data_IF_437353995755
#
_entry.id   IF_437353995755
#
_cell.length_a   1.000
_cell.length_b   1.000
_cell.length_c   1.000
_cell.angle_alpha   90.00
_cell.angle_beta   90.00
_cell.angle_gamma   90.00
#
_symmetry.space_group_name_H-M   'P 1'
#
loop_
_entity.id
_entity.type
_entity.pdbx_description
1 polymer ?
#
# COMPACT_ATOMS: atom_id res chain seq x y z
N UNK A 1 -25.41 -49.15 -21.65
CA UNK A 1 -26.21 -49.18 -23.39
C UNK A 1 -24.98 -48.40 -23.66
N UNK A 2 -23.70 -48.58 -25.25
CA UNK A 2 -22.45 -48.30 -25.87
C UNK A 2 -22.72 -46.66 -26.53
N UNK A 3 -21.79 -45.98 -26.05
CA UNK A 3 -21.78 -44.12 -26.76
C UNK A 3 -21.15 -45.04 -27.75
N UNK A 4 -21.44 -44.38 -28.84
CA UNK A 4 -20.94 -44.11 -30.52
C UNK A 4 -19.16 -43.35 -30.57
N UNK A 5 -18.29 -44.41 -30.65
CA UNK A 5 -17.00 -43.70 -31.12
C UNK A 5 -17.18 -42.72 -32.74
N UNK A 6 -17.62 -41.78 -32.22
CA UNK A 6 -18.00 -40.55 -33.96
C UNK A 6 -16.65 -41.45 -34.61
N UNK A 7 -16.26 -42.29 -35.57
CA UNK A 7 -14.85 -42.25 -36.33
C UNK A 7 -15.11 -41.03 -37.60
N UNK A 8 -14.29 -39.95 -37.24
CA UNK A 8 -14.41 -38.71 -38.42
C UNK A 8 -14.11 -39.77 -40.01
N UNK A 9 -14.93 -39.21 -40.74
CA UNK A 9 -15.06 -38.97 -41.94
C UNK A 9 -13.60 -39.69 -42.59
N UNK A 10 -14.07 -40.72 -44.04
CA UNK A 10 -11.90 -41.26 -44.28
C UNK A 10 -11.33 -39.99 -44.78
N UNK A 11 -11.73 -39.10 -45.25
CA UNK A 11 -11.32 -37.68 -45.35
C UNK A 11 -10.43 -37.20 -44.70
N UNK A 12 -10.89 -36.96 -43.61
CA UNK A 12 -10.47 -36.11 -42.19
C UNK A 12 -9.31 -37.17 -41.75
N UNK A 13 -9.16 -38.04 -41.49
CA UNK A 13 -8.00 -39.62 -41.34
C UNK A 13 -7.31 -39.10 -42.30
N UNK A 14 -7.06 -39.43 -44.04
CA UNK A 14 -6.40 -39.14 -44.73
C UNK A 14 -5.68 -37.62 -44.76
N UNK A 15 -6.46 -36.52 -44.53
CA UNK A 15 -5.51 -35.17 -44.59
C UNK A 15 -5.28 -35.92 -42.97
N UNK A 16 -5.28 -35.80 -41.49
CA UNK A 16 -4.38 -35.86 -40.97
C UNK A 16 -3.09 -36.77 -40.91
N UNK A 17 -2.87 -38.10 -42.14
CA UNK A 17 -2.08 -38.08 -42.08
C UNK A 17 -1.02 -37.42 -42.70
N UNK A 18 -1.62 -37.03 -44.00
CA UNK A 18 -0.97 -35.90 -44.75
C UNK A 18 -0.04 -35.11 -44.16
N UNK A 19 -0.68 -34.68 -43.04
CA UNK A 19 0.09 -33.39 -41.87
C UNK A 19 0.58 -33.82 -40.92
N UNK A 20 1.04 -34.91 -40.51
CA UNK A 20 1.86 -35.54 -40.17
C UNK A 20 3.12 -35.96 -40.75
N UNK A 21 2.79 -36.30 -42.21
CA UNK A 21 3.96 -36.75 -43.09
C UNK A 21 4.71 -35.08 -43.57
N UNK A 22 4.01 -34.35 -43.95
CA UNK A 22 4.56 -32.76 -44.04
C UNK A 22 5.13 -32.16 -42.73
N UNK A 23 4.83 -32.83 -41.57
CA UNK A 23 6.07 -32.28 -40.69
C UNK A 23 7.01 -33.04 -40.12
N UNK A 24 7.14 -34.13 -40.91
CA UNK A 24 8.23 -35.33 -40.89
C UNK A 24 9.31 -34.49 -41.18
N UNK A 25 9.09 -33.98 -42.51
CA UNK A 25 10.17 -33.00 -44.00
C UNK A 25 10.82 -31.90 -43.31
N UNK A 26 10.33 -31.20 -42.13
CA UNK A 26 10.42 -29.79 -41.58
C UNK A 26 12.07 -30.25 -40.93
N UNK A 27 12.97 -29.71 -41.78
CA UNK A 27 14.59 -29.58 -41.82
C UNK A 27 15.05 -29.79 -40.23
N UNK A 28 14.87 -28.63 -39.24
CA UNK A 28 15.52 -28.08 -38.06
C UNK A 28 14.86 -29.12 -37.33
N UNK A 29 15.32 -29.80 -36.41
CA UNK A 29 14.87 -30.77 -35.35
C UNK A 29 14.18 -30.63 -34.18
N UNK A 30 14.42 -29.69 -33.84
CA UNK A 30 14.04 -29.01 -32.88
C UNK A 30 11.99 -28.36 -33.30
N UNK A 31 12.43 -27.57 -34.33
CA UNK A 31 11.04 -27.30 -34.99
C UNK A 31 10.14 -28.80 -35.57
N UNK A 32 10.84 -29.20 -35.95
CA UNK A 32 10.33 -30.73 -36.46
C UNK A 32 9.59 -31.67 -35.03
N UNK A 33 10.25 -31.87 -33.83
CA UNK A 33 9.73 -31.99 -32.77
C UNK A 33 8.49 -31.53 -32.30
N UNK A 34 8.87 -30.37 -32.05
CA UNK A 34 7.69 -29.77 -31.31
C UNK A 34 6.47 -29.30 -32.17
N UNK A 35 6.68 -29.07 -33.14
CA UNK A 35 5.64 -29.17 -34.55
C UNK A 35 4.70 -30.43 -34.30
N UNK A 36 5.77 -31.98 -33.98
CA UNK A 36 4.81 -32.99 -33.90
C UNK A 36 4.13 -33.46 -32.83
N UNK A 37 4.55 -32.74 -31.99
CA UNK A 37 3.90 -32.70 -30.61
C UNK A 37 2.70 -31.59 -30.63
N UNK A 38 2.99 -30.67 -31.03
CA UNK A 38 1.68 -29.62 -31.00
C UNK A 38 0.61 -30.89 -31.96
N UNK A 39 0.68 -31.53 -32.87
CA UNK A 39 0.01 -31.97 -34.40
C UNK A 39 -0.64 -33.26 -33.42
N UNK A 40 0.17 -33.97 -32.30
CA UNK A 40 -0.11 -34.72 -31.62
C UNK A 40 -1.23 -34.88 -30.21
N UNK A 41 -1.18 -33.48 -29.85
CA UNK A 41 -1.92 -32.97 -28.96
C UNK A 41 -3.13 -32.51 -29.83
N UNK A 42 -3.57 -31.74 -31.28
CA UNK A 42 -4.62 -31.67 -31.59
C UNK A 42 -5.36 -32.57 -32.36
N UNK A 43 -4.88 -33.88 -32.78
CA UNK A 43 -5.00 -34.72 -32.77
C UNK A 43 -6.13 -35.99 -31.81
N UNK A 44 -5.21 -35.40 -30.86
CA UNK A 44 -5.99 -35.85 -29.31
C UNK A 44 -7.29 -35.18 -28.70
N UNK A 45 -7.46 -34.19 -29.05
CA UNK A 45 -8.44 -33.22 -29.33
C UNK A 45 -9.53 -33.69 -30.10
N UNK A 46 -9.02 -34.09 -31.21
CA UNK A 46 -9.94 -34.34 -32.11
C UNK A 46 -10.68 -35.90 -31.73
N UNK A 47 -10.16 -36.45 -31.53
CA UNK A 47 -10.22 -37.78 -30.69
C UNK A 47 -9.88 -39.08 -32.00
N UNK A 48 -8.73 -38.70 -32.91
CA UNK A 48 -7.96 -39.29 -33.95
C UNK A 48 -7.05 -40.39 -33.53
N UNK A 49 -6.95 -41.66 -33.76
CA UNK A 49 -6.29 -42.62 -33.45
C UNK A 49 -4.60 -42.38 -33.49
N UNK A 50 -4.07 -41.22 -34.52
CA UNK A 50 -2.87 -41.22 -34.57
C UNK A 50 -2.26 -40.09 -34.69
N UNK A 51 -2.94 -39.92 -32.91
CA UNK A 51 -2.02 -39.04 -31.93
C UNK A 51 -0.57 -39.69 -31.12
N UNK A 52 -1.23 -40.69 -31.18
CA UNK A 52 0.05 -41.45 -30.62
C UNK A 52 1.25 -41.25 -31.56
N UNK A 53 0.99 -42.11 -32.67
CA UNK A 53 2.62 -42.03 -33.86
C UNK A 53 3.14 -40.48 -33.91
N UNK A 54 2.10 -39.60 -34.09
CA UNK A 54 2.34 -37.95 -34.32
C UNK A 54 3.45 -38.10 -33.09
N UNK A 55 3.31 -38.21 -31.58
CA UNK A 55 3.99 -38.55 -30.47
C UNK A 55 5.47 -39.03 -30.23
N UNK A 56 4.84 -40.46 -31.03
CA UNK A 56 6.41 -41.00 -30.78
C UNK A 56 7.53 -40.80 -32.32
N UNK A 57 6.66 -40.07 -33.11
CA UNK A 57 7.28 -39.45 -34.20
C UNK A 57 7.91 -37.71 -33.56
N UNK A 58 7.41 -37.11 -32.65
CA UNK A 58 7.99 -35.93 -32.28
C UNK A 58 9.08 -36.60 -31.38
N UNK A 59 9.01 -37.99 -30.12
CA UNK A 59 10.40 -38.33 -29.35
C UNK A 59 11.24 -38.56 -30.27
N UNK A 60 11.37 -39.43 -31.62
CA UNK A 60 12.34 -39.48 -32.96
C UNK A 60 13.22 -38.39 -32.95
N UNK A 61 12.30 -37.31 -33.18
CA UNK A 61 12.97 -35.97 -33.54
C UNK A 61 13.87 -34.93 -32.70
N UNK A 62 13.78 -35.84 -31.27
CA UNK A 62 14.15 -35.19 -30.21
C UNK A 62 15.88 -36.11 -30.39
N UNK A 63 16.15 -37.15 -30.47
CA UNK A 63 17.49 -38.05 -31.53
C UNK A 63 18.20 -37.15 -32.30
N UNK A 64 17.73 -36.36 -33.28
CA UNK A 64 18.15 -35.71 -34.08
C UNK A 64 18.88 -34.45 -33.97
N UNK A 65 18.40 -33.91 -33.07
CA UNK A 65 19.25 -32.73 -32.04
C UNK A 65 20.44 -32.91 -31.66
N UNK A 66 21.63 -32.37 -32.22
CA UNK A 66 22.97 -32.53 -31.93
C UNK A 66 23.13 -31.51 -30.77
N UNK A 67 22.79 -30.64 -30.49
CA UNK A 67 22.78 -29.49 -29.38
C UNK A 67 22.42 -29.73 -28.02
N UNK A 68 23.01 -30.00 -27.14
CA UNK A 68 22.23 -30.68 -25.63
C UNK A 68 21.16 -30.08 -25.59
N UNK A 69 21.41 -28.83 -25.58
CA UNK A 69 20.48 -27.91 -24.57
C UNK A 69 19.73 -27.54 -25.66
N UNK A 70 19.27 -27.93 -26.39
CA UNK A 70 18.38 -27.56 -27.35
C UNK A 70 17.22 -29.09 -27.10
N UNK A 71 18.07 -29.98 -27.09
CA UNK A 71 17.52 -31.68 -26.61
C UNK A 71 17.18 -31.23 -25.07
N UNK A 72 17.27 -31.01 -24.61
CA UNK A 72 16.45 -30.66 -23.01
C UNK A 72 15.32 -29.63 -22.90
N UNK A 73 15.72 -28.99 -23.93
CA UNK A 73 14.23 -27.37 -24.28
C UNK A 73 13.86 -28.19 -25.06
N UNK A 74 13.76 -29.10 -25.82
CA UNK A 74 12.98 -30.18 -26.77
C UNK A 74 12.14 -31.14 -25.87
N UNK A 75 12.94 -31.53 -24.79
CA UNK A 75 11.90 -32.46 -23.91
C UNK A 75 11.14 -32.23 -23.05
N UNK A 76 11.43 -30.65 -22.88
CA UNK A 76 10.16 -29.70 -21.57
C UNK A 76 9.30 -29.26 -22.64
N UNK A 77 9.85 -28.76 -24.52
CA UNK A 77 8.14 -28.28 -24.83
C UNK A 77 7.42 -29.58 -25.26
N UNK A 78 8.35 -30.39 -25.76
CA UNK A 78 7.34 -32.25 -26.08
C UNK A 78 6.60 -32.64 -24.52
N UNK A 79 7.23 -32.41 -23.68
CA UNK A 79 6.32 -32.91 -22.45
C UNK A 79 4.89 -32.44 -22.01
N UNK A 80 4.84 -30.92 -22.16
CA UNK A 80 3.60 -30.26 -22.26
C UNK A 80 2.40 -31.00 -22.85
N UNK A 81 2.74 -30.88 -24.26
CA UNK A 81 2.05 -31.65 -25.39
C UNK A 81 1.23 -33.03 -24.86
N UNK A 82 2.31 -33.81 -24.30
CA UNK A 82 2.55 -35.12 -24.01
C UNK A 82 1.30 -35.16 -23.05
N UNK A 83 1.79 -33.96 -21.71
CA UNK A 83 0.46 -34.04 -20.28
C UNK A 83 -0.80 -33.65 -20.68
N UNK A 84 -0.81 -32.30 -21.87
CA UNK A 84 -2.12 -31.96 -22.30
C UNK A 84 -2.75 -32.93 -22.76
N UNK A 85 -2.61 -33.82 -23.78
CA UNK A 85 -3.02 -35.04 -24.13
C UNK A 85 -3.97 -36.11 -23.39
N UNK A 86 -3.32 -35.85 -22.28
CA UNK A 86 -3.61 -37.38 -21.14
C UNK A 86 -2.29 -38.59 -20.98
N UNK A 87 -1.20 -37.98 -21.51
CA UNK A 87 -0.41 -38.97 -21.44
C UNK A 87 0.68 -38.21 -19.90
N UNK A 88 0.54 -38.29 -19.19
CA UNK A 88 0.90 -37.30 -17.42
C UNK A 88 2.23 -38.31 -17.46
N UNK A 89 2.63 -39.70 -17.39
CA UNK A 89 3.36 -40.37 -17.41
C UNK A 89 4.30 -40.21 -18.31
N UNK A 90 4.45 -40.61 -19.12
CA UNK A 90 5.22 -40.47 -20.46
C UNK A 90 5.78 -38.68 -20.30
N UNK A 91 4.51 -37.49 -20.16
CA UNK A 91 5.31 -36.28 -19.70
C UNK A 91 5.80 -35.83 -18.68
N UNK A 92 6.11 -36.78 -17.62
CA UNK A 92 6.47 -36.40 -16.38
C UNK A 92 7.99 -37.96 -16.84
N UNK A 93 7.83 -38.84 -17.18
CA UNK A 93 9.36 -38.96 -17.73
C UNK A 93 10.22 -38.15 -18.65
N UNK A 94 9.71 -37.86 -19.56
CA UNK A 94 10.70 -36.68 -20.26
C UNK A 94 11.16 -35.57 -19.99
N UNK A 95 10.16 -34.64 -18.56
CA UNK A 95 11.07 -34.05 -17.95
C UNK A 95 11.79 -33.94 -16.55
N UNK A 96 11.85 -35.68 -16.39
CA UNK A 96 12.56 -36.37 -15.58
C UNK A 96 13.83 -36.75 -16.15
N UNK A 97 14.21 -36.66 -17.39
CA UNK A 97 15.05 -37.17 -18.05
C UNK A 97 16.11 -35.68 -19.05
N UNK A 98 15.15 -34.49 -18.71
CA UNK A 98 15.59 -33.73 -19.23
C UNK A 98 16.20 -33.22 -17.77
N UNK A 99 15.48 -33.17 -16.60
CA UNK A 99 16.38 -32.80 -15.29
C UNK A 99 17.65 -33.23 -15.18
N UNK A 100 17.70 -34.83 -15.43
CA UNK A 100 18.63 -35.58 -15.42
C UNK A 100 19.79 -34.97 -16.23
N UNK A 101 19.63 -34.82 -17.45
CA UNK A 101 20.42 -34.51 -18.80
C UNK A 101 21.08 -33.24 -18.27
N UNK A 102 20.35 -31.78 -17.42
CA UNK A 102 20.44 -30.61 -17.35
C UNK A 102 21.89 -30.51 -16.32
N UNK A 103 21.69 -31.80 -15.44
CA UNK A 103 22.69 -31.76 -14.55
C UNK A 103 24.36 -31.93 -14.89
N UNK A 104 24.67 -32.86 -16.32
CA UNK A 104 25.93 -32.49 -16.77
C UNK A 104 26.17 -31.32 -17.63
N UNK A 105 25.39 -30.21 -17.72
CA UNK A 105 25.33 -29.40 -18.16
C UNK A 105 26.51 -28.55 -16.78
N UNK A 106 27.44 -27.24 -17.38
CA UNK A 106 28.09 -26.38 -16.55
C UNK A 106 27.83 -24.92 -16.62
N UNK A 107 27.98 -24.02 -15.88
CA UNK A 107 28.19 -22.74 -15.53
C UNK A 107 26.75 -22.50 -15.91
N UNK A 108 26.37 -21.20 -16.22
CA UNK A 108 25.32 -20.55 -16.31
C UNK A 108 24.13 -21.26 -17.55
N UNK A 109 24.96 -22.44 -18.38
CA UNK A 109 23.67 -22.59 -19.21
C UNK A 109 22.90 -23.49 -18.26
N UNK A 110 23.67 -24.47 -17.17
CA UNK A 110 23.24 -25.24 -16.63
C UNK A 110 21.64 -24.64 -15.70
N UNK A 111 21.99 -23.45 -15.08
CA UNK A 111 20.99 -22.60 -14.43
C UNK A 111 19.29 -22.20 -15.46
N UNK A 112 19.61 -21.69 -16.57
CA UNK A 112 18.96 -21.45 -17.87
C UNK A 112 17.44 -22.90 -17.96
N UNK A 113 18.37 -23.90 -18.54
CA UNK A 113 17.94 -24.85 -18.28
C UNK A 113 16.96 -25.30 -17.34
N UNK A 114 17.79 -25.92 -16.25
CA UNK A 114 16.86 -25.95 -14.55
C UNK A 114 15.67 -24.94 -14.91
N UNK A 115 15.57 -23.91 -14.90
CA UNK A 115 14.58 -22.67 -14.80
C UNK A 115 13.79 -22.94 -15.72
N UNK A 116 13.51 -23.49 -17.12
CA UNK A 116 12.98 -23.87 -18.08
C UNK A 116 12.36 -25.35 -17.82
N UNK A 117 13.13 -26.13 -16.86
CA UNK A 117 12.54 -27.87 -16.71
C UNK A 117 11.56 -27.29 -15.10
N UNK A 118 12.16 -26.41 -14.60
CA UNK A 118 10.99 -26.60 -13.25
C UNK A 118 9.66 -25.28 -13.82
N UNK A 119 9.90 -24.61 -14.51
CA UNK A 119 8.52 -24.46 -15.27
C UNK A 119 7.70 -25.08 -16.09
N UNK A 120 8.49 -25.95 -16.75
CA UNK A 120 7.50 -26.97 -17.32
C UNK A 120 7.09 -28.21 -16.70
N UNK A 121 7.56 -28.23 -15.43
CA UNK A 121 6.51 -28.86 -14.41
C UNK A 121 5.82 -27.94 -13.82
N UNK A 122 6.69 -27.17 -13.45
CA UNK A 122 4.80 -26.21 -13.05
C UNK A 122 3.67 -26.61 -14.14
N UNK A 123 3.67 -25.77 -15.23
CA UNK A 123 3.18 -25.78 -16.46
C UNK A 123 2.04 -27.35 -16.37
N UNK A 124 2.38 -28.52 -16.05
CA UNK A 124 2.06 -29.65 -16.03
C UNK A 124 1.81 -30.30 -14.63
N UNK A 125 1.82 -29.44 -13.79
CA UNK A 125 1.10 -29.71 -12.13
C UNK A 125 1.82 -30.33 -11.41
N UNK A 126 3.30 -30.40 -11.75
CA UNK A 126 4.17 -30.88 -10.65
C UNK A 126 5.07 -30.51 -9.84
N UNK A 127 4.52 -29.47 -9.07
CA UNK A 127 4.97 -28.25 -8.31
C UNK A 127 5.83 -29.14 -7.34
N UNK A 128 5.94 -30.28 -6.58
CA UNK A 128 7.07 -30.99 -5.92
C UNK A 128 8.28 -30.87 -6.77
N UNK A 129 8.26 -31.42 -7.92
CA UNK A 129 9.33 -31.41 -8.67
C UNK A 129 10.04 -30.46 -9.29
N UNK A 130 8.95 -29.36 -9.71
CA UNK A 130 9.77 -27.73 -10.15
C UNK A 130 10.35 -27.28 -8.62
N UNK A 131 10.00 -27.63 -7.97
CA UNK A 131 10.80 -26.98 -6.13
C UNK A 131 12.37 -27.86 -6.48
N UNK A 132 12.50 -29.57 -6.40
CA UNK A 132 13.20 -30.41 -6.38
C UNK A 132 13.98 -29.61 -7.35
N UNK A 133 13.89 -29.42 -8.97
CA UNK A 133 14.35 -28.98 -9.90
C UNK A 133 15.54 -27.45 -9.62
N UNK A 134 14.45 -26.64 -8.96
CA UNK A 134 14.78 -25.31 -8.58
C UNK A 134 16.26 -25.42 -7.73
N UNK A 135 16.43 -26.67 -6.66
CA UNK A 135 17.22 -26.37 -5.82
C UNK A 135 18.92 -27.02 -6.46
N UNK A 136 18.75 -27.23 -7.44
CA UNK A 136 19.80 -27.60 -8.28
C UNK A 136 20.17 -26.16 -9.46
N UNK A 137 19.64 -25.09 -8.93
CA UNK A 137 20.09 -23.67 -9.65
C UNK A 137 21.29 -23.26 -8.95
N UNK A 138 22.50 -23.24 -9.42
CA UNK A 138 23.16 -22.33 -8.22
C UNK A 138 23.22 -20.84 -7.98
N UNK A 139 22.82 -20.22 -9.08
CA UNK A 139 22.83 -19.18 -9.32
C UNK A 139 21.43 -18.67 -8.39
N UNK A 140 21.72 -18.37 -6.84
CA UNK A 140 21.03 -17.83 -5.73
C UNK A 140 19.36 -17.17 -6.36
N UNK A 141 19.79 -15.81 -7.35
CA UNK A 141 18.69 -15.14 -7.32
C UNK A 141 17.79 -15.88 -8.36
N UNK A 142 18.23 -16.39 -9.53
CA UNK A 142 17.42 -17.51 -10.12
C UNK A 142 16.56 -18.56 -9.79
N UNK A 143 17.56 -19.17 -9.07
CA UNK A 143 16.51 -19.98 -7.76
C UNK A 143 15.40 -19.57 -6.97
N UNK A 144 15.44 -18.53 -6.45
CA UNK A 144 14.92 -17.24 -5.58
C UNK A 144 13.57 -17.25 -6.14
N UNK A 145 13.40 -16.12 -8.04
CA UNK A 145 13.16 -16.58 -8.37
C UNK A 145 11.79 -17.29 -9.47
N UNK A 146 12.28 -17.96 -9.44
CA UNK A 146 11.77 -19.87 -9.93
C UNK A 146 11.04 -20.56 -8.61
N UNK A 147 11.09 -20.17 -7.38
CA UNK A 147 10.82 -20.52 -5.97
C UNK A 147 9.29 -19.73 -5.66
N UNK A 148 9.73 -18.55 -6.05
CA UNK A 148 8.88 -17.75 -6.10
C UNK A 148 7.64 -17.90 -6.90
N UNK A 149 7.46 -18.32 -8.38
CA UNK A 149 6.72 -18.86 -8.96
C UNK A 149 6.01 -20.00 -8.57
N UNK A 150 6.83 -21.33 -7.85
CA UNK A 150 6.22 -21.99 -7.61
C UNK A 150 5.85 -21.75 -5.74
N UNK A 151 5.81 -21.31 -5.24
CA UNK A 151 5.05 -20.78 -4.42
C UNK A 151 3.87 -20.43 -4.58
N UNK A 152 3.80 -19.70 -5.39
CA UNK A 152 2.40 -18.84 -5.94
C UNK A 152 1.59 -19.66 -6.56
N UNK A 153 1.92 -20.58 -6.92
CA UNK A 153 1.09 -22.49 -7.34
C UNK A 153 0.91 -22.83 -6.37
N UNK A 154 1.55 -22.92 -5.13
CA UNK A 154 0.69 -23.80 -3.96
C UNK A 154 -0.04 -22.51 -2.86
N UNK A 155 0.31 -21.45 -3.34
CA UNK A 155 -0.77 -20.61 -2.54
C UNK A 155 -1.85 -20.52 -3.49
N UNK A 156 -1.91 -20.30 -4.62
CA UNK A 156 -3.50 -20.84 -5.35
C UNK A 156 -3.80 -21.84 -5.17
N UNK A 157 -3.08 -23.03 -4.94
CA UNK A 157 -3.40 -24.24 -4.92
C UNK A 157 -4.42 -24.64 -3.38
N UNK A 158 -3.85 -23.12 -2.27
CA UNK A 158 -4.30 -23.58 -1.04
C UNK A 158 -3.40 -24.46 -0.24
N UNK A 159 -2.28 -24.81 -0.82
CA UNK A 159 -1.10 -25.52 -0.21
C UNK A 159 -0.08 -24.64 0.58
N UNK A 160 -0.82 -23.70 1.82
CA UNK A 160 -0.35 -22.06 2.65
C UNK A 160 1.30 -23.32 3.72
N UNK A 161 0.74 -24.09 4.49
CA UNK A 161 1.31 -24.88 5.18
C UNK A 161 2.80 -25.36 4.17
N UNK A 162 2.90 -25.72 3.37
CA UNK A 162 4.42 -25.62 2.16
C UNK A 162 4.84 -24.98 2.10
N UNK A 163 4.17 -24.00 1.48
CA UNK A 163 4.81 -22.54 1.64
C UNK A 163 5.55 -22.13 2.70
N UNK A 164 4.80 -22.17 3.77
CA UNK A 164 5.31 -21.32 5.32
C UNK A 164 6.44 -22.40 5.65
N UNK A 165 6.95 -24.25 5.47
CA UNK A 165 7.95 -24.65 5.95
C UNK A 165 9.35 -24.95 5.29
N UNK A 166 8.83 -23.89 3.30
CA UNK A 166 9.90 -23.97 2.72
C UNK A 166 10.67 -22.85 2.36
N UNK A 167 9.19 -21.45 3.23
CA UNK A 167 10.32 -20.28 3.12
C UNK A 167 11.45 -20.01 3.44
N UNK A 168 12.00 -20.56 4.48
CA UNK A 168 13.43 -20.46 5.12
C UNK A 168 14.34 -20.81 3.94
N UNK A 169 14.41 -21.27 2.60
CA UNK A 169 15.08 -22.02 1.65
C UNK A 169 15.04 -20.52 0.54
N UNK A 170 14.67 -19.58 0.76
CA UNK A 170 14.57 -18.66 0.41
C UNK A 170 15.58 -17.64 0.76
N UNK A 171 17.08 -17.34 -0.20
CA UNK A 171 18.09 -16.51 0.11
C UNK A 171 17.61 -15.15 0.15
N UNK A 172 16.85 -14.81 -0.95
CA UNK A 172 17.22 -13.04 -0.88
C UNK A 172 15.79 -12.63 -0.33
N UNK A 173 15.81 -11.90 0.55
CA UNK A 173 14.77 -11.46 1.78
C UNK A 173 13.79 -10.47 0.93
N UNK A 174 14.53 -9.77 -0.40
CA UNK A 174 13.33 -9.47 -1.11
C UNK A 174 11.84 -10.16 -1.76
N UNK A 175 12.56 -10.99 -2.23
CA UNK A 175 11.65 -12.97 -2.61
C UNK A 175 10.89 -13.16 -1.08
N UNK A 176 11.85 -13.47 -0.57
CA UNK A 176 11.30 -13.81 1.30
C UNK A 176 10.13 -13.12 1.26
N UNK A 177 10.03 -12.09 1.20
CA UNK A 177 8.88 -10.92 1.86
C UNK A 177 8.06 -10.90 1.30
N UNK A 178 7.72 -10.82 -0.40
CA UNK A 178 7.41 -10.78 -1.22
C UNK A 178 6.30 -12.29 -0.82
N UNK A 179 6.99 -13.03 -1.18
CA UNK A 179 5.94 -14.28 -1.08
C UNK A 179 5.59 -14.52 0.35
N UNK A 180 6.29 -14.04 1.62
CA UNK A 180 5.18 -14.04 3.21
C UNK A 180 4.03 -12.81 2.57
N UNK A 181 4.40 -11.28 1.90
CA UNK A 181 3.10 -10.97 1.89
C UNK A 181 2.23 -11.84 1.38
N UNK A 182 2.11 -12.25 0.08
CA UNK A 182 0.86 -12.82 -0.61
C UNK A 182 0.35 -14.60 0.42
N UNK A 183 1.45 -15.18 0.82
CA UNK A 183 0.93 -15.81 1.77
C UNK A 183 0.31 -15.20 2.99
N UNK A 184 0.53 -14.14 3.51
CA UNK A 184 -0.43 -13.46 4.76
C UNK A 184 -1.83 -12.76 4.07
N UNK A 185 -1.84 -12.68 3.05
CA UNK A 185 -2.93 -11.83 2.20
C UNK A 185 -3.54 -13.39 2.03
N UNK A 186 -3.31 -14.40 1.68
CA UNK A 186 -3.88 -15.86 1.34
C UNK A 186 -4.48 -16.16 2.93
N UNK A 187 -3.93 -15.80 3.88
CA UNK A 187 -4.83 -16.11 5.05
C UNK A 187 -5.57 -15.34 5.74
N UNK A 188 -5.24 -13.97 5.15
CA UNK A 188 -6.20 -12.82 5.54
C UNK A 188 -7.32 -12.78 4.97
N UNK A 189 -7.44 -13.61 3.83
CA UNK A 189 -8.63 -13.74 3.07
C UNK A 189 -9.72 -15.01 3.19
N UNK A 190 -9.00 -15.95 4.12
CA UNK A 190 -9.88 -16.87 4.59
C UNK A 190 -10.06 -16.37 6.00
N UNK A 191 -9.76 -15.72 6.61
CA UNK A 191 -10.25 -14.88 7.99
C UNK A 191 -9.61 -15.86 9.16
N UNK A 192 -8.10 -16.17 8.80
CA UNK A 192 -7.31 -17.10 9.23
C UNK A 192 -6.22 -16.41 10.11
N UNK A 193 -6.72 -15.11 11.02
CA UNK A 193 -6.12 -14.50 11.45
C UNK A 193 -5.01 -14.53 12.15
N UNK A 194 -5.04 -15.71 13.31
CA UNK A 194 -4.14 -16.12 13.96
C UNK A 194 -2.51 -16.24 13.02
N UNK A 195 -3.00 -16.91 11.93
CA UNK A 195 -1.87 -17.60 10.65
C UNK A 195 -1.34 -16.44 9.73
N UNK A 196 -2.19 -15.45 9.56
CA UNK A 196 -2.24 -14.03 9.70
C UNK A 196 -1.14 -13.09 10.20
N UNK A 197 -1.09 -13.52 11.38
CA UNK A 197 -0.07 -12.56 12.09
C UNK A 197 1.39 -13.26 12.41
N UNK A 198 0.88 -14.36 12.09
CA UNK A 198 2.70 -15.44 12.38
C UNK A 198 3.53 -15.23 10.98
N UNK A 199 2.70 -14.39 10.25
CA UNK A 199 3.32 -14.54 8.72
C UNK A 199 4.46 -13.01 9.12
N UNK A 200 3.66 -11.64 9.44
CA UNK A 200 4.57 -10.77 9.80
C UNK A 200 5.76 -10.85 10.05
N UNK A 201 6.29 -11.77 10.73
CA UNK A 201 7.69 -11.30 11.33
C UNK A 201 8.30 -12.05 10.45
N UNK A 202 8.32 -12.53 9.29
CA UNK A 202 8.74 -13.40 8.37
C UNK A 202 8.91 -12.17 6.68
N UNK A 203 8.05 -10.80 7.30
CA UNK A 203 8.43 -10.09 6.09
C UNK A 203 9.75 -8.42 6.49
N UNK A 204 10.81 -8.60 5.82
CA UNK A 204 11.58 -7.95 6.03
C UNK A 204 11.57 -6.44 5.53
N UNK A 205 11.21 -6.19 3.86
CA UNK A 205 10.94 -5.84 3.76
C UNK A 205 10.06 -4.61 4.08
N UNK A 206 10.06 -3.40 4.23
CA UNK A 206 9.15 -2.35 5.02
C UNK A 206 8.57 -1.99 3.90
N UNK A 207 8.05 -1.84 2.56
CA UNK A 207 7.28 -1.64 1.88
C UNK A 207 6.54 -2.81 1.80
N UNK A 208 6.25 -3.95 1.98
CA UNK A 208 5.86 -5.31 2.10
C UNK A 208 5.05 -5.54 3.34
N UNK A 209 6.06 -4.97 4.51
CA UNK A 209 5.13 -4.63 5.56
C UNK A 209 4.44 -4.01 5.89
N UNK A 210 4.45 -2.71 5.69
CA UNK A 210 3.48 -1.42 5.91
C UNK A 210 2.08 -2.12 4.79
N UNK A 211 2.52 -2.68 4.09
CA UNK A 211 1.33 -2.75 3.11
C UNK A 211 0.40 -3.93 3.73
N UNK A 212 0.97 -4.79 4.12
CA UNK A 212 0.75 -6.24 5.08
C UNK A 212 -0.06 -5.20 5.90
N UNK A 213 0.16 -4.81 6.87
CA UNK A 213 -0.69 -3.43 7.99
C UNK A 213 -2.04 -3.30 7.70
N UNK A 214 -1.63 -2.32 6.65
CA UNK A 214 -3.10 -1.17 5.89
C UNK A 214 -3.45 -2.32 5.18
N UNK A 215 -3.13 -3.59 4.88
CA UNK A 215 -4.70 -5.03 4.61
C UNK A 215 -5.10 -5.16 5.66
N UNK A 216 -4.61 -5.59 6.71
CA UNK A 216 -4.85 -5.73 7.78
C UNK A 216 -6.36 -4.66 8.06
N UNK A 217 -5.90 -3.57 8.72
CA UNK A 217 -6.78 -2.55 8.43
C UNK A 217 -7.87 -2.54 7.84
N UNK A 218 -7.97 -2.36 6.24
CA UNK A 218 -8.44 -2.80 5.16
C UNK A 218 -9.54 -3.85 5.76
N UNK A 219 -9.44 -4.88 5.63
CA UNK A 219 -10.02 -6.26 5.59
C UNK A 219 -10.91 -6.41 6.85
N UNK A 220 -10.53 -5.87 7.95
CA UNK A 220 -10.91 -6.14 9.24
C UNK A 220 -12.54 -4.85 8.90
N UNK A 221 -11.91 -3.88 8.68
CA UNK A 221 -12.77 -2.32 8.04
C UNK A 221 -13.89 -3.00 7.39
N UNK A 222 -13.48 -3.83 6.23
CA UNK A 222 -14.74 -4.03 5.35
C UNK A 222 -15.59 -5.24 5.60
N UNK A 223 -14.88 -5.97 6.22
CA UNK A 223 -15.82 -7.36 7.16
C UNK A 223 -16.32 -6.92 8.10
N UNK A 224 -16.35 -5.84 8.87
CA UNK A 224 -16.92 -5.23 10.00
C UNK A 224 -16.96 -6.38 10.99
N UNK A 225 -15.34 -6.32 11.37
CA UNK A 225 -14.67 -7.04 12.62
C UNK A 225 -15.11 -6.03 13.76
N UNK A 226 -15.71 -7.53 15.41
CA UNK A 226 -15.52 -6.92 16.45
C UNK A 226 -14.73 -6.32 16.77
N UNK A 227 -15.12 -5.20 18.09
CA UNK A 227 -13.83 -4.66 18.68
C UNK A 227 -12.77 -5.90 19.21
N UNK A 228 -13.30 -7.18 19.83
CA UNK A 228 -12.42 -7.64 20.20
C UNK A 228 -11.47 -7.95 18.94
N UNK A 229 -11.59 -8.70 18.29
CA UNK A 229 -10.86 -8.74 16.94
C UNK A 229 -9.72 -7.81 16.42
N UNK A 230 -10.61 -6.14 16.36
CA UNK A 230 -9.39 -4.98 16.45
C UNK A 230 -8.45 -5.12 17.44
N UNK A 231 -8.72 -5.33 18.75
CA UNK A 231 -7.90 -5.16 19.98
C UNK A 231 -6.54 -6.40 19.92
N UNK A 232 -6.96 -7.61 19.06
CA UNK A 232 -6.03 -8.81 19.06
C UNK A 232 -4.70 -8.61 17.95
N UNK A 233 -5.44 -7.80 16.60
CA UNK A 233 -4.45 -7.13 15.78
C UNK A 233 -3.68 -5.88 16.73
N UNK A 234 -4.56 -5.12 17.43
CA UNK A 234 -3.53 -3.61 18.41
C UNK A 234 -2.77 -4.48 18.86
N UNK A 235 -2.91 -5.41 20.06
CA UNK A 235 -1.89 -5.66 20.82
C UNK A 235 -0.73 -6.75 20.20
N UNK A 236 -1.07 -7.58 19.23
CA UNK A 236 0.07 -8.16 18.00
C UNK A 236 1.09 -7.15 17.31
N UNK A 237 0.55 -5.97 16.77
CA UNK A 237 1.02 -4.99 15.86
C UNK A 237 1.52 -4.23 16.62
N UNK A 238 1.42 -3.28 18.44
CA UNK A 238 2.08 -3.10 19.32
C UNK A 238 3.13 -4.24 20.07
N UNK A 239 2.90 -5.29 19.99
CA UNK A 239 4.47 -6.15 20.07
C UNK A 239 5.42 -6.52 18.90
N UNK A 240 4.98 -6.35 18.06
CA UNK A 240 5.82 -6.20 16.59
C UNK A 240 6.32 -5.16 16.80
N UNK A 241 5.48 -3.98 17.03
CA UNK A 241 6.31 -2.82 16.96
C UNK A 241 7.80 -2.82 17.67
N UNK A 242 7.14 -2.98 18.84
CA UNK A 242 8.36 -3.16 20.32
C UNK A 242 9.75 -4.14 19.70
N UNK A 243 9.09 -5.60 19.49
CA UNK A 243 9.95 -6.32 19.46
C UNK A 243 11.17 -5.96 18.03
N UNK A 244 10.76 -4.85 17.03
CA UNK A 244 11.39 -4.87 15.64
C UNK A 244 11.94 -3.33 15.48
N UNK A 245 11.90 -2.49 16.66
CA UNK A 245 12.18 -1.22 17.10
C UNK A 245 11.52 -0.12 15.97
N UNK A 246 10.23 -0.51 15.25
CA UNK A 246 9.59 0.08 14.56
C UNK A 246 8.13 0.34 14.96
N UNK A 247 7.39 1.25 14.13
CA UNK A 247 6.19 2.51 14.34
C UNK A 247 5.44 1.49 13.88
N UNK A 248 5.07 -0.16 13.65
CA UNK A 248 3.84 -0.16 12.79
C UNK A 248 2.37 0.16 13.46
N UNK A 249 2.41 0.20 14.88
CA UNK A 249 1.10 0.34 15.44
C UNK A 249 0.30 1.70 15.11
N UNK A 250 1.60 2.79 14.59
CA UNK A 250 0.99 4.26 14.06
C UNK A 250 0.32 3.73 12.37
N UNK A 251 1.25 3.09 11.37
CA UNK A 251 0.70 2.54 10.15
C UNK A 251 -0.90 1.90 10.46
N UNK A 252 -0.96 1.03 11.21
CA UNK A 252 -2.36 0.27 11.51
C UNK A 252 -3.63 1.14 11.78
N UNK A 253 -3.03 2.32 12.85
CA UNK A 253 -4.29 3.15 13.45
C UNK A 253 -4.76 4.36 12.50
N UNK A 254 -3.37 5.05 11.57
CA UNK A 254 -3.60 5.69 10.80
C UNK A 254 -4.71 4.74 9.66
N UNK A 255 -4.03 3.60 9.34
CA UNK A 255 -5.47 2.60 7.78
C UNK A 255 -6.58 2.60 8.48
N UNK A 256 -6.68 2.30 9.89
CA UNK A 256 -8.36 2.49 10.72
C UNK A 256 -9.12 3.74 10.22
N UNK A 257 -8.14 4.92 10.56
CA UNK A 257 -8.87 6.00 10.62
C UNK A 257 -9.37 6.80 9.49
N UNK A 258 -8.71 6.17 8.51
CA UNK A 258 -9.13 6.62 7.08
C UNK A 258 -9.94 5.71 6.42
N UNK A 259 -10.75 4.65 7.44
CA UNK A 259 -11.65 4.00 6.79
C UNK A 259 -12.58 3.91 8.11
N UNK A 260 -12.76 5.06 8.58
CA UNK A 260 -13.97 5.17 9.51
C UNK A 260 -14.39 4.89 10.92
N UNK A 261 -13.04 3.87 11.07
CA UNK A 261 -12.92 3.28 12.63
C UNK A 261 -12.30 4.40 13.44
N UNK A 262 -12.50 5.85 13.47
CA UNK A 262 -12.20 6.54 14.68
C UNK A 262 -12.81 6.77 16.03
N UNK A 263 -13.49 6.76 16.12
CA UNK A 263 -13.83 5.92 17.57
C UNK A 263 -13.53 4.64 18.04
N UNK A 264 -12.92 3.63 17.17
CA UNK A 264 -11.96 2.80 17.98
C UNK A 264 -10.54 2.96 18.17
N UNK A 265 -10.32 3.88 17.15
CA UNK A 265 -8.85 4.02 16.72
C UNK A 265 -8.54 5.18 18.54
N UNK A 266 -9.53 6.51 18.72
CA UNK A 266 -9.18 6.73 19.98
C UNK A 266 -9.18 5.83 21.64
N UNK A 267 -10.38 4.91 21.28
CA UNK A 267 -10.62 4.34 22.54
C UNK A 267 -9.27 3.11 22.43
N UNK A 268 -7.82 2.79 21.73
CA UNK A 268 -6.63 2.50 21.44
C UNK A 268 -5.65 3.54 22.25
N UNK A 269 -5.93 4.97 21.37
CA UNK A 269 -4.97 5.51 21.82
C UNK A 269 -5.29 5.94 23.71
N UNK A 270 -6.24 6.22 23.77
CA UNK A 270 -6.69 6.31 25.67
C UNK A 270 -6.04 5.09 26.59
N UNK A 271 -6.12 4.15 26.19
CA UNK A 271 -5.65 2.78 26.61
C UNK A 271 -4.01 2.67 26.85
N UNK A 272 -3.40 3.49 25.61
CA UNK A 272 -1.67 3.09 25.65
C UNK A 272 -1.20 4.37 26.73
N UNK A 273 -0.36 3.23 27.52
CA UNK A 273 0.02 4.03 28.86
C UNK A 273 1.63 3.90 28.60
N UNK A 274 2.17 3.20 27.89
CA UNK A 274 3.75 2.64 27.71
C UNK A 274 4.03 3.13 26.13
N UNK A 275 3.23 3.49 25.25
CA UNK A 275 3.41 4.12 23.66
C UNK A 275 3.23 5.54 23.30
N UNK A 276 4.46 6.45 22.43
CA UNK A 276 4.34 7.91 22.99
C UNK A 276 2.87 8.25 22.03
N UNK A 277 1.79 7.95 22.49
CA UNK A 277 0.54 8.25 22.12
C UNK A 277 -0.09 9.23 21.80
N UNK A 278 0.94 10.63 22.14
CA UNK A 278 0.95 12.14 21.48
C UNK A 278 1.23 11.75 19.98
N UNK A 279 2.36 11.37 20.03
CA UNK A 279 3.06 11.34 18.81
C UNK A 279 2.22 10.85 17.83
N UNK A 280 1.67 9.40 17.71
CA UNK A 280 1.27 8.47 17.08
C UNK A 280 -0.42 10.12 16.84
N UNK A 281 -1.08 9.92 17.90
CA UNK A 281 -2.36 10.78 17.57
C UNK A 281 -1.86 12.35 16.78
N UNK A 282 -0.89 12.86 17.02
CA UNK A 282 -0.43 13.92 16.23
C UNK A 282 -0.70 13.15 14.19
N UNK A 283 0.16 12.53 14.50
CA UNK A 283 0.48 11.65 12.81
C UNK A 283 -1.45 11.47 12.09
N UNK A 284 -1.85 10.89 12.83
CA UNK A 284 -3.40 10.53 12.91
C UNK A 284 -4.01 11.89 12.33
N UNK A 285 -4.06 12.51 13.55
CA UNK A 285 -4.61 13.93 13.67
C UNK A 285 -4.34 15.11 12.04
N UNK A 286 -2.97 14.90 11.74
CA UNK A 286 -2.72 15.26 10.59
C UNK A 286 -2.90 14.61 9.29
N UNK A 287 -3.16 13.41 9.19
CA UNK A 287 -3.57 12.33 7.87
C UNK A 287 -5.08 12.70 7.73
N UNK A 288 -6.00 13.02 9.13
CA UNK A 288 -7.35 13.16 8.97
C UNK A 288 -8.05 14.65 8.46
N UNK A 289 -6.91 15.61 8.31
CA UNK A 289 -6.68 16.94 7.67
C UNK A 289 -7.90 17.32 6.38
N UNK A 290 -8.08 15.88 5.68
CA UNK A 290 -8.52 15.72 4.21
C UNK A 290 -9.90 15.57 4.69
N UNK A 291 -10.56 15.49 5.66
CA UNK A 291 -11.67 14.75 6.05
C UNK A 291 -12.07 15.55 8.07
N UNK A 292 -12.83 16.50 7.84
CA UNK A 292 -13.62 17.54 8.86
C UNK A 292 -14.06 16.80 9.98
N UNK A 293 -15.27 15.93 9.06
CA UNK A 293 -15.88 15.01 10.15
C UNK A 293 -15.29 14.01 10.78
N UNK A 294 -14.15 13.58 10.56
CA UNK A 294 -13.19 12.85 11.18
C UNK A 294 -12.45 13.23 12.16
N UNK A 295 -11.98 14.24 11.55
CA UNK A 295 -10.96 14.92 12.56
C UNK A 295 -11.38 15.61 13.91
N UNK A 296 -12.62 16.19 13.26
CA UNK A 296 -13.55 16.66 14.85
C UNK A 296 -13.78 15.37 16.01
N UNK A 297 -14.73 14.58 15.18
CA UNK A 297 -14.49 13.18 16.32
C UNK A 297 -13.21 12.76 17.01
N UNK A 298 -12.41 12.47 16.04
CA UNK A 298 -10.92 12.37 16.94
C UNK A 298 -10.37 13.06 17.98
N UNK A 299 -10.69 14.04 17.71
CA UNK A 299 -9.81 15.10 18.89
C UNK A 299 -11.18 15.14 19.63
N UNK A 300 -11.82 15.16 19.34
CA UNK A 300 -13.25 15.32 20.41
C UNK A 300 -13.06 14.10 21.43
N UNK A 301 -13.03 12.90 20.89
CA UNK A 301 -12.80 11.77 21.86
C UNK A 301 -11.15 11.31 22.31
N UNK A 302 -10.33 12.02 21.93
CA UNK A 302 -9.26 12.03 22.65
C UNK A 302 -8.66 12.33 24.03
N UNK A 303 -8.27 11.41 24.96
CA UNK A 303 -7.86 12.03 26.04
C UNK A 303 -6.46 12.28 26.30
N UNK A 304 -6.44 13.38 26.13
CA UNK A 304 -4.56 13.19 26.54
C UNK A 304 -4.90 14.01 27.32
N UNK A 305 -3.60 14.34 28.29
CA UNK A 305 -3.84 15.37 29.51
C UNK A 305 -3.30 16.78 28.67
N UNK A 306 -3.05 18.17 29.25
CA UNK A 306 -2.68 19.27 28.50
C UNK A 306 -1.62 18.79 27.97
N UNK A 307 -0.38 18.76 28.12
CA UNK A 307 1.38 18.37 28.06
C UNK A 307 1.07 17.53 26.99
N UNK A 308 0.17 16.73 26.33
CA UNK A 308 0.58 15.69 25.36
C UNK A 308 -0.82 16.34 24.51
N UNK A 309 -1.55 17.08 24.71
CA UNK A 309 -2.83 17.63 23.84
C UNK A 309 -1.94 18.86 23.20
N UNK A 310 -1.53 19.94 23.89
CA UNK A 310 -1.07 21.09 23.05
C UNK A 310 -0.22 21.04 22.13
N UNK A 311 0.95 20.05 22.18
CA UNK A 311 1.54 19.54 20.73
C UNK A 311 0.75 19.61 19.58
N UNK A 312 -0.52 18.67 20.14
CA UNK A 312 -1.21 18.01 18.69
C UNK A 312 -2.00 18.94 18.40
N UNK A 313 -2.79 19.84 19.40
CA UNK A 313 -3.30 21.21 18.77
C UNK A 313 -2.80 22.12 17.89
N UNK A 314 -1.19 22.12 18.38
CA UNK A 314 -0.50 23.01 17.79
C UNK A 314 -0.58 22.93 16.19
N UNK A 315 0.23 21.82 16.16
CA UNK A 315 0.31 20.85 14.91
C UNK A 315 -0.85 20.97 13.92
N UNK A 316 -2.06 20.49 14.06
CA UNK A 316 -3.53 20.57 13.56
C UNK A 316 -3.79 22.46 13.34
N UNK A 317 -3.98 23.18 14.26
CA UNK A 317 -3.98 24.50 13.87
C UNK A 317 -2.83 25.40 13.05
N UNK A 318 -2.10 24.72 13.04
CA UNK A 318 -0.80 25.40 12.15
C UNK A 318 -1.45 24.70 10.87
N UNK A 319 -2.00 23.62 10.44
CA UNK A 319 -1.98 22.57 9.28
C UNK A 319 -3.28 23.86 8.27
N UNK A 320 -4.04 23.96 9.43
CA UNK A 320 -5.36 24.51 9.34
C UNK A 320 -5.03 25.89 8.76
N UNK A 321 -4.05 26.15 9.45
CA UNK A 321 -3.92 28.19 8.98
C UNK A 321 -2.92 27.74 7.51
N UNK A 322 -1.99 27.50 7.00
CA UNK A 322 -1.19 27.19 5.95
C UNK A 322 -1.66 27.57 4.80
N UNK A 323 -3.10 26.59 4.53
CA UNK A 323 -3.58 26.57 3.05
C UNK A 323 -4.86 27.77 3.12
N UNK A 324 -6.34 27.16 2.45
CA UNK A 324 -6.98 28.11 2.35
C UNK A 324 -8.05 27.82 3.39
N UNK A 325 -8.43 29.17 4.88
CA UNK A 325 -9.60 28.61 5.75
C UNK A 325 -10.80 28.38 4.92
N UNK A 326 -11.58 27.05 6.12
CA UNK A 326 -12.66 26.31 5.22
C UNK A 326 -13.43 26.37 6.52
N UNK A 327 -14.85 26.88 6.86
CA UNK A 327 -15.62 26.99 7.87
C UNK A 327 -16.33 25.18 8.31
N UNK A 328 -15.77 24.26 7.54
CA UNK A 328 -16.10 22.99 8.13
C UNK A 328 -15.19 22.30 8.77
N UNK A 329 -13.97 23.64 9.37
CA UNK A 329 -13.08 22.92 10.82
C UNK A 329 -13.50 24.18 11.77
N UNK A 330 -15.15 24.69 11.81
CA UNK A 330 -14.82 25.58 12.90
C UNK A 330 -14.94 24.80 14.10
N UNK A 331 -15.50 23.48 14.15
CA UNK A 331 -16.06 22.24 15.27
C UNK A 331 -14.46 21.99 15.87
N UNK A 332 -13.54 21.77 15.03
CA UNK A 332 -12.06 21.23 15.65
C UNK A 332 -11.08 22.29 16.17
N UNK A 333 -11.93 23.79 15.46
CA UNK A 333 -10.85 24.77 16.13
C UNK A 333 -11.70 25.05 17.77
N UNK A 334 -12.93 24.95 18.03
CA UNK A 334 -13.66 24.90 19.10
C UNK A 334 -13.43 24.18 20.35
N UNK A 335 -13.10 22.85 19.72
CA UNK A 335 -12.41 21.74 21.14
C UNK A 335 -11.39 22.04 21.29
N UNK A 336 -10.56 22.51 20.49
CA UNK A 336 -9.05 22.85 20.49
C UNK A 336 -8.94 23.96 21.43
N UNK A 337 -9.83 25.04 21.19
CA UNK A 337 -9.64 26.12 22.07
C UNK A 337 -10.31 25.84 23.28
N UNK A 338 -11.02 25.24 23.40
CA UNK A 338 -12.16 24.92 24.94
C UNK A 338 -10.81 24.28 26.18
N UNK A 339 -9.54 23.03 24.90
CA UNK A 339 -8.89 22.06 25.76
C UNK A 339 -7.64 22.29 26.11
N UNK A 340 -7.35 23.56 24.93
CA UNK A 340 -5.74 23.50 25.53
C UNK A 340 -5.50 24.83 26.44
N UNK A 341 -3.88 24.38 27.06
CA UNK A 341 -3.74 25.53 27.98
C UNK A 341 -2.85 26.18 27.21
N UNK A 342 -2.43 26.21 25.83
CA UNK A 342 -1.05 26.53 25.63
C UNK A 342 -1.76 28.58 24.87
N UNK A 343 -1.71 29.19 25.31
CA UNK A 343 -2.23 30.50 24.96
C UNK A 343 -1.74 30.98 23.43
N UNK A 344 -0.75 30.86 23.09
CA UNK A 344 -0.07 30.12 21.58
C UNK A 344 -0.84 29.42 20.77
N UNK A 345 -1.09 28.36 21.05
CA UNK A 345 -2.59 27.91 20.69
C UNK A 345 -3.66 28.50 20.56
N UNK A 346 -4.03 29.18 21.30
CA UNK A 346 -5.60 30.11 21.64
C UNK A 346 -5.68 31.24 20.51
N UNK A 347 -4.31 31.93 20.56
CA UNK A 347 -3.87 32.94 19.11
C UNK A 347 -4.63 32.37 18.00
N UNK A 348 -3.87 31.21 17.68
CA UNK A 348 -4.22 30.36 16.89
C UNK A 348 -5.96 29.79 16.56
N UNK A 349 -5.98 29.33 17.25
CA UNK A 349 -7.59 29.21 17.23
C UNK A 349 -8.28 30.75 17.04
N UNK A 350 -8.02 32.11 17.69
CA UNK A 350 -9.20 33.08 17.50
C UNK A 350 -8.58 33.51 16.00
N UNK A 351 -7.93 33.40 15.50
CA UNK A 351 -7.39 33.79 14.30
C UNK A 351 -8.14 33.26 13.32
N UNK A 352 -8.02 31.84 13.25
CA UNK A 352 -8.07 31.08 12.26
C UNK A 352 -10.08 31.43 12.39
N UNK A 353 -11.04 31.26 13.32
CA UNK A 353 -12.00 31.57 13.74
C UNK A 353 -12.72 33.14 13.13
N UNK A 354 -11.94 33.64 13.55
CA UNK A 354 -11.85 35.39 12.78
C UNK A 354 -11.72 35.15 11.12
N UNK A 355 -11.14 34.07 10.62
CA UNK A 355 -10.48 34.30 9.21
C UNK A 355 -11.66 33.51 8.31
N UNK A 356 -12.60 32.75 9.50
CA UNK A 356 -13.67 32.04 8.66
C UNK A 356 -15.24 32.64 9.27
N UNK A 357 -15.00 33.78 9.90
CA UNK A 357 -16.01 34.59 10.32
C UNK A 357 -16.84 34.59 11.08
N UNK A 358 -16.32 33.92 12.03
CA UNK A 358 -16.74 33.65 13.35
C UNK A 358 -16.13 34.75 14.45
N UNK A 359 -16.08 36.26 14.68
CA UNK A 359 -15.03 36.81 14.76
C UNK A 359 -15.90 36.57 16.85
N UNK A 360 -16.79 36.51 16.88
CA UNK A 360 -17.35 36.83 18.77
C UNK A 360 -17.07 35.33 19.23
N UNK A 361 -16.97 34.49 18.42
CA UNK A 361 -16.20 33.17 19.31
C UNK A 361 -14.53 33.38 18.89
N UNK A 362 -14.11 33.87 17.94
CA UNK A 362 -12.39 34.26 18.14
C UNK A 362 -12.15 35.13 19.42
N UNK A 363 -13.02 35.91 19.51
CA UNK A 363 -13.00 36.80 21.20
C UNK A 363 -13.28 36.23 22.19
N UNK A 364 -13.70 35.10 22.43
CA UNK A 364 -14.30 34.49 23.53
C UNK A 364 -13.02 33.62 24.12
N UNK A 365 -11.72 33.06 22.66
CA UNK A 365 -10.80 32.46 23.35
C UNK A 365 -9.66 33.58 23.51
N UNK A 366 -9.93 35.04 22.52
CA UNK A 366 -8.64 35.94 22.83
C UNK A 366 -8.54 36.46 24.17
N UNK A 367 -9.89 36.61 24.87
CA UNK A 367 -9.88 37.29 26.42
C UNK A 367 -9.49 35.79 27.45
N UNK A 368 -9.12 34.55 27.42
CA UNK A 368 -8.74 33.99 27.88
C UNK A 368 -6.76 33.88 28.27
N UNK A 369 -6.43 34.85 26.92
CA UNK A 369 -4.80 35.31 26.88
C UNK A 369 -4.50 36.14 27.41
N UNK A 370 -3.69 35.33 28.76
CA UNK A 370 -3.25 36.44 29.80
C UNK A 370 -2.07 37.32 29.68
N UNK A 371 -1.19 36.74 28.59
CA UNK A 371 -0.17 37.48 27.98
C UNK A 371 -0.05 38.62 27.72
N UNK A 372 -0.20 39.86 27.22
CA UNK A 372 -0.33 40.73 26.87
C UNK A 372 0.28 41.19 25.54
N UNK A 373 1.19 40.06 24.86
CA UNK A 373 1.86 40.50 23.31
C UNK A 373 1.00 39.30 22.99
N UNK A 374 0.34 37.77 23.20
CA UNK A 374 -0.30 37.36 22.45
C UNK A 374 -1.90 37.57 22.30
N UNK A 375 -2.63 38.24 23.57
CA UNK A 375 -3.33 38.79 23.62
C UNK A 375 -3.48 39.62 22.75
N UNK A 376 -2.47 40.71 22.36
CA UNK A 376 -2.50 41.85 21.05
C UNK A 376 -2.78 41.05 19.43
N UNK A 377 -1.89 40.07 19.77
CA UNK A 377 -1.80 39.43 18.25
C UNK A 377 -3.38 38.84 17.75
N UNK A 378 -4.17 38.40 18.90
CA UNK A 378 -5.34 37.76 18.89
C UNK A 378 -6.35 38.42 18.47
N UNK A 379 -6.40 39.74 19.34
CA UNK A 379 -7.21 41.02 18.71
C UNK A 379 -6.93 41.51 17.79
N UNK A 380 -5.45 41.87 17.10
CA UNK A 380 -5.67 42.21 15.88
C UNK A 380 -5.63 41.49 14.81
N UNK A 381 -6.28 39.99 14.95
CA UNK A 381 -6.33 39.05 13.91
C UNK A 381 -8.14 39.13 13.48
N UNK A 382 -8.88 39.21 14.92
CA UNK A 382 -10.75 40.01 14.72
C UNK A 382 -10.38 41.25 14.09
N UNK A 383 -9.80 42.36 14.55
CA UNK A 383 -9.87 43.71 14.19
C UNK A 383 -9.83 43.72 12.70
N UNK A 384 -8.84 43.03 11.91
CA UNK A 384 -8.52 42.94 10.58
C UNK A 384 -9.36 41.80 10.01
N UNK A 385 -10.41 40.95 10.52
CA UNK A 385 -11.88 40.20 10.31
C UNK A 385 -12.73 41.18 10.02
N UNK A 386 -12.85 42.32 11.07
CA UNK A 386 -13.85 43.19 11.53
C UNK A 386 -13.98 43.85 10.09
N UNK A 387 -13.05 44.49 9.86
CA UNK A 387 -12.20 45.71 8.50
C UNK A 387 -12.44 44.77 7.20
N UNK A 388 -12.05 43.81 7.26
CA UNK A 388 -12.44 42.75 5.75
C UNK A 388 -13.76 42.54 5.44
N UNK A 389 -14.70 42.74 6.48
CA UNK A 389 -16.47 42.67 6.52
C UNK A 389 -16.71 43.99 6.24
N UNK A 390 -15.76 45.29 6.25
CA UNK A 390 -16.91 46.82 6.40
C UNK A 390 -17.14 46.81 7.70
N UNK A 391 -16.92 46.14 8.46
CA UNK A 391 -17.51 46.56 10.11
C UNK A 391 -16.80 46.95 11.05
N UNK A 392 -16.29 48.08 10.80
CA UNK A 392 -15.40 49.20 11.55
C UNK A 392 -15.37 49.77 12.85
N UNK A 393 -16.87 49.47 13.02
CA UNK A 393 -16.98 50.11 15.05
C UNK A 393 -16.38 48.88 15.45
N UNK A 394 -16.80 47.39 15.13
CA UNK A 394 -16.15 46.36 15.99
C UNK A 394 -14.51 46.19 15.73
N UNK A 395 -14.18 46.52 14.23
CA UNK A 395 -12.62 46.56 14.36
C UNK A 395 -11.49 47.49 15.18
N UNK A 396 -12.63 49.00 15.96
CA UNK A 396 -12.19 50.04 16.38
C UNK A 396 -12.29 49.14 17.87
N UNK A 397 -13.16 48.21 18.16
CA UNK A 397 -13.33 47.73 19.30
C UNK A 397 -12.41 46.65 19.81
N UNK A 398 -12.21 45.81 18.97
CA UNK A 398 -11.10 45.14 19.04
C UNK A 398 -9.62 45.50 19.12
N UNK A 399 -9.87 46.33 18.21
CA UNK A 399 -8.00 47.02 18.21
C UNK A 399 -7.98 47.57 19.39
N UNK A 400 -8.83 48.31 20.56
CA UNK A 400 -8.43 48.60 21.70
C UNK A 400 -7.63 47.92 22.56
N UNK A 401 -8.15 46.45 22.04
CA UNK A 401 -7.75 45.43 23.34
C UNK A 401 -6.25 45.06 23.12
N UNK A 402 -5.40 45.72 22.07
CA UNK A 402 -4.22 45.79 22.33
C UNK A 402 -3.41 46.90 22.29
N UNK A 403 -3.17 45.89 23.76
CA UNK A 403 -1.97 46.59 24.51
C UNK A 403 -0.94 46.70 23.77
N UNK A 404 0.31 45.97 23.23
CA UNK A 404 1.41 46.23 22.67
C UNK A 404 1.42 47.84 22.16
N UNK A 405 2.41 48.57 22.21
CA UNK A 405 1.68 49.62 21.83
C UNK A 405 2.40 50.02 20.40
N UNK A 406 3.47 49.28 19.90
CA UNK A 406 4.11 49.30 18.05
C UNK A 406 2.66 48.62 17.34
N UNK A 407 2.24 47.26 17.70
CA UNK A 407 1.36 46.64 17.40
C UNK A 407 -0.25 47.26 17.47
N UNK A 408 -0.59 47.86 18.45
CA UNK A 408 -1.41 48.97 18.67
C UNK A 408 -1.97 50.22 17.88
N UNK A 409 -0.80 51.05 17.73
CA UNK A 409 -0.36 52.20 16.60
C UNK A 409 -0.22 51.65 15.57
N UNK A 410 0.21 50.58 14.68
CA UNK A 410 0.04 50.39 12.91
C UNK A 410 -1.13 50.01 12.74
N UNK A 411 -1.60 49.11 13.95
CA UNK A 411 -2.99 48.55 13.38
C UNK A 411 -4.11 49.55 13.59
N UNK A 412 -4.06 50.54 14.73
CA UNK A 412 -4.64 51.79 14.49
C UNK A 412 -5.07 52.57 13.27
N UNK A 413 -3.51 52.62 12.83
CA UNK A 413 -3.49 53.48 11.27
C UNK A 413 -4.11 52.55 10.31
N UNK A 414 -3.65 51.17 10.30
CA UNK A 414 -4.74 50.51 9.32
C UNK A 414 -5.87 50.37 9.14
N UNK A 415 -6.87 50.51 10.40
CA UNK A 415 -8.26 50.78 10.36
C UNK A 415 -8.67 52.46 10.45
N UNK A 416 -7.42 53.63 10.49
CA UNK A 416 -8.00 54.77 10.44
C UNK A 416 -7.62 54.85 8.68
N UNK A 417 -7.09 54.22 7.91
CA UNK A 417 -6.94 53.68 6.60
C UNK A 417 -8.20 53.58 5.75
N UNK A 418 -8.35 52.51 6.03
CA UNK A 418 -9.67 51.21 5.70
C UNK A 418 -10.97 52.27 5.91
N UNK A 419 -11.32 53.32 7.41
CA UNK A 419 -12.31 53.91 7.39
C UNK A 419 -11.95 55.18 6.28
N UNK A 420 -11.43 55.61 5.60
CA UNK A 420 -10.77 56.84 4.82
C UNK A 420 -11.39 55.98 3.51
N UNK A 421 -10.53 55.31 3.24
CA UNK A 421 -10.81 54.20 2.03
C UNK A 421 -12.37 53.82 1.70
N UNK A 422 -12.97 53.45 2.82
CA UNK A 422 -14.46 53.16 3.14
C UNK A 422 -15.55 54.43 2.74
N UNK A 423 -14.96 55.44 2.84
CA UNK A 423 -15.57 56.58 3.05
C UNK A 423 -15.47 57.65 1.54
N UNK A 424 -14.12 56.88 1.22
CA UNK A 424 -14.00 57.59 -0.51
C UNK A 424 -14.69 56.59 -1.20
N UNK A 425 -14.38 55.83 -1.29
CA UNK A 425 -15.02 54.74 -2.75
C UNK A 425 -13.77 53.68 -3.12
N UNK A 426 -13.13 53.46 -2.63
CA UNK A 426 -11.32 52.76 -3.50
C UNK A 426 -11.65 51.31 -2.61
N UNK A 427 -11.59 50.35 -3.58
CA UNK A 427 -11.22 48.97 -3.34
C UNK A 427 -9.47 48.84 -3.29
N UNK A 428 -9.23 48.31 -2.12
CA UNK A 428 -7.48 48.20 -1.68
C UNK A 428 -7.72 46.63 -0.78
N UNK A 429 -8.00 46.09 -1.63
CA UNK A 429 -7.72 44.17 -1.65
C UNK A 429 -6.57 43.64 -1.90
N UNK A 430 -5.44 44.07 -2.47
CA UNK A 430 -4.27 43.50 -2.81
C UNK A 430 -3.35 44.09 -1.70
N UNK A 431 -2.94 45.29 -1.11
CA UNK A 431 -1.57 45.56 -0.56
C UNK A 431 -1.38 45.18 1.00
N UNK A 432 -2.42 44.47 1.75
CA UNK A 432 -2.06 44.53 2.92
C UNK A 432 -1.44 42.86 3.03
N UNK A 433 -1.94 42.13 2.12
CA UNK A 433 -0.45 40.95 3.04
C UNK A 433 0.69 41.31 2.36
N UNK A 434 1.03 42.09 1.17
CA UNK A 434 2.58 42.66 0.82
C UNK A 434 3.16 43.21 1.93
N UNK A 435 2.64 44.33 2.53
CA UNK A 435 3.28 44.96 3.73
C UNK A 435 2.93 44.57 5.16
N UNK A 436 2.08 43.52 5.27
CA UNK A 436 2.35 42.83 6.66
C UNK A 436 3.82 41.76 6.94
N UNK A 437 4.05 41.03 5.09
CA UNK A 437 5.35 40.28 5.49
C UNK A 437 6.69 41.01 5.21
N UNK A 438 6.45 42.25 4.61
CA UNK A 438 7.93 43.42 5.01
C UNK A 438 7.87 44.02 6.18
N UNK A 439 6.90 44.17 7.09
CA UNK A 439 7.14 44.00 8.29
C UNK A 439 7.63 43.67 9.57
N UNK A 440 7.50 41.86 8.97
CA UNK A 440 7.73 40.45 9.27
C UNK A 440 9.28 40.92 9.60
N UNK A 441 9.24 40.88 7.79
CA UNK A 441 10.99 40.81 7.55
C UNK A 441 11.79 41.84 7.91
N UNK A 442 11.20 42.90 8.11
CA UNK A 442 11.91 43.83 8.74
C UNK A 442 12.35 43.80 10.42
N UNK A 443 11.34 43.36 10.80
CA UNK A 443 11.68 43.01 12.67
C UNK A 443 13.00 41.83 12.72
N UNK A 444 13.15 40.51 11.53
CA UNK A 444 14.12 39.96 11.86
C UNK A 444 15.33 40.37 11.52
N UNK A 445 15.53 41.54 10.60
CA UNK A 445 17.13 42.23 10.06
C UNK A 445 17.44 42.96 11.28
N UNK A 446 16.73 43.09 12.13
CA UNK A 446 16.94 44.50 13.33
C UNK A 446 16.83 43.42 14.94
N UNK A 447 16.73 42.76 15.07
CA UNK A 447 16.80 41.51 16.03
C UNK A 447 17.97 40.83 15.69
N UNK A 448 19.24 41.36 15.21
CA UNK A 448 20.80 40.63 15.22
C UNK A 448 21.47 41.28 16.19
#
# INVERSE_FOLDING_TARGET
>A
MGGTVNTGSPERVKLHSQVINAAREIPDPYVRAVTLARIGHRLYLAGDANYGKAFSLALSAINDIDNPIVVLKAMVDVSRYLYLSGMEEKARDLLRSAHEGSLLLKGPAKDVVLLDIARGALVIGMPDEALLYSTDVQDAQKRDLIMAEIFQFYIKKGDLRRVSSLLDGVSSEDVKSRISFELFKEHLRRGEFASALRILPKIGVYYWMDSSIDEIARKLSEEGASEDVYWKFVEAIKELSMSSGRDYLTTFLIGLSLRRKVGFVTKVLNSLTDFPRAEVAKKIAITLISSPGNLEEFIRELSLPPEEFDPLARAVMDELLKGPVSPAYRGVALIIGRRTEDMAVLVKVSTYLSKIGYPEEARTFAEQIADPYLRSLAFGAIALAHLKKGDIDSAIEAAAEVRDRDWGSWLMGEILVKVVESSVGENAEEELSERAQKHKKWREDIGS
#
